data_IF_917855294351
#
_entry.id   IF_917855294351
#
_cell.length_a   1.000
_cell.length_b   1.000
_cell.length_c   1.000
_cell.angle_alpha   90.00
_cell.angle_beta   90.00
_cell.angle_gamma   90.00
#
_symmetry.space_group_name_H-M   'P 1'
#
loop_
_entity.id
_entity.type
_entity.pdbx_description
1 polymer ?
#
# COMPACT_ATOMS: atom_id res chain seq x y z
N UNK A 1 11.67 23.90 -0.11
CA UNK A 1 10.44 23.56 -1.43
C UNK A 1 9.34 22.42 -1.08
N UNK A 2 9.61 21.52 -0.10
CA UNK A 2 8.58 20.43 0.52
C UNK A 2 7.49 21.04 1.42
N UNK A 3 7.81 22.63 2.26
CA UNK A 3 7.79 23.20 2.73
C UNK A 3 6.26 24.24 2.50
N UNK A 4 6.83 24.77 1.27
CA UNK A 4 5.74 25.63 0.69
C UNK A 4 5.02 24.56 -0.69
N UNK A 5 5.24 23.75 -0.72
CA UNK A 5 4.65 22.94 -2.19
C UNK A 5 3.53 22.32 -1.50
N UNK A 6 4.61 21.45 0.26
CA UNK A 6 2.86 20.40 0.78
C UNK A 6 2.14 21.62 1.47
N UNK A 7 2.74 22.52 2.78
CA UNK A 7 2.31 23.17 2.97
C UNK A 7 1.87 22.28 4.60
N UNK A 8 2.28 21.57 5.11
CA UNK A 8 2.07 20.63 6.27
C UNK A 8 2.59 20.93 7.29
N UNK A 9 3.94 21.92 6.67
CA UNK A 9 5.07 22.51 7.77
C UNK A 9 5.26 20.58 9.05
N UNK A 10 5.63 19.47 8.37
CA UNK A 10 6.15 18.88 9.28
C UNK A 10 7.49 19.15 9.83
N UNK A 11 8.57 19.41 9.05
CA UNK A 11 10.02 19.66 8.89
C UNK A 11 10.08 21.17 9.42
N UNK A 12 11.00 21.09 10.14
CA UNK A 12 11.85 22.06 11.13
C UNK A 12 13.13 22.46 11.28
N UNK A 13 13.93 23.48 10.70
CA UNK A 13 15.24 23.58 11.55
C UNK A 13 15.31 23.56 12.92
N UNK A 14 16.02 22.79 13.80
CA UNK A 14 16.60 23.28 14.87
C UNK A 14 17.62 23.26 15.39
N UNK A 15 17.71 24.20 16.34
CA UNK A 15 19.38 24.20 17.32
C UNK A 15 20.18 25.26 16.16
N UNK A 16 20.78 25.96 16.14
CA UNK A 16 21.87 26.76 15.94
C UNK A 16 23.36 26.73 15.80
N UNK A 17 24.20 27.47 14.41
CA UNK A 17 26.13 27.18 14.40
C UNK A 17 25.66 25.35 14.39
N UNK A 18 26.94 24.35 14.71
CA UNK A 18 27.50 23.43 14.47
C UNK A 18 26.78 22.41 14.89
N UNK A 19 25.62 22.87 15.96
CA UNK A 19 24.42 22.01 16.03
C UNK A 19 23.07 21.88 15.54
N UNK A 20 23.10 22.85 14.46
CA UNK A 20 21.96 22.64 13.54
C UNK A 20 21.32 21.40 12.82
N UNK A 21 20.16 20.66 12.95
CA UNK A 21 19.61 19.76 12.68
C UNK A 21 18.19 20.12 12.28
N UNK A 22 17.83 19.40 11.08
CA UNK A 22 16.38 19.13 10.42
C UNK A 22 15.47 17.93 11.15
N UNK A 23 14.45 18.11 11.60
CA UNK A 23 13.97 17.48 12.60
C UNK A 23 12.52 17.82 12.46
N UNK A 24 11.08 16.67 13.19
CA UNK A 24 10.01 16.67 13.03
C UNK A 24 9.75 18.39 13.53
N UNK A 25 8.73 18.92 13.79
CA UNK A 25 8.58 20.34 14.11
C UNK A 25 8.34 20.33 15.33
N UNK A 26 8.81 20.68 16.43
CA UNK A 26 8.61 20.67 17.76
C UNK A 26 8.70 19.33 18.66
N UNK A 27 10.13 19.09 17.82
CA UNK A 27 10.65 17.11 17.88
C UNK A 27 9.78 16.17 18.07
N UNK A 28 8.48 16.62 17.76
CA UNK A 28 7.24 15.23 17.71
C UNK A 28 7.89 14.23 16.61
N UNK A 29 7.13 12.88 16.96
CA UNK A 29 6.52 12.03 16.04
C UNK A 29 6.16 12.46 14.73
N UNK A 30 6.74 11.58 13.37
CA UNK A 30 5.97 11.67 12.07
C UNK A 30 4.75 11.31 12.44
N UNK A 31 4.44 10.21 13.49
CA UNK A 31 2.71 10.25 13.76
C UNK A 31 2.01 11.18 14.44
N UNK A 32 2.70 11.79 15.14
CA UNK A 32 2.13 13.03 15.81
C UNK A 32 1.75 14.29 15.34
N UNK A 33 2.94 14.26 13.85
CA UNK A 33 2.63 15.35 13.32
C UNK A 33 1.20 15.15 12.21
N UNK A 34 0.98 16.57 11.64
CA UNK A 34 0.24 16.06 10.48
C UNK A 34 0.58 16.05 9.02
N UNK A 35 1.50 15.15 9.44
CA UNK A 35 2.06 14.34 8.26
C UNK A 35 0.98 13.69 7.20
N UNK A 36 1.04 14.24 5.59
CA UNK A 36 0.22 12.96 5.23
C UNK A 36 0.55 12.02 4.50
N UNK A 37 1.91 12.02 4.84
CA UNK A 37 2.89 10.58 4.90
C UNK A 37 2.67 10.39 2.67
N UNK A 38 3.15 11.10 2.39
CA UNK A 38 3.30 11.23 0.67
C UNK A 38 4.48 10.71 0.06
N UNK A 39 5.87 11.14 1.77
CA UNK A 39 6.57 10.46 0.56
C UNK A 39 7.83 11.30 0.09
N UNK A 40 7.40 12.46 -0.19
CA UNK A 40 7.92 13.40 -1.17
C UNK A 40 9.67 14.27 -0.34
N UNK A 41 9.62 13.87 0.66
CA UNK A 41 10.50 14.08 1.71
C UNK A 41 11.82 13.34 1.62
N UNK A 42 11.16 12.47 1.35
CA UNK A 42 12.10 10.81 0.92
C UNK A 42 12.83 11.32 -0.05
N UNK A 43 11.97 11.39 -1.26
CA UNK A 43 12.31 11.67 -2.60
C UNK A 43 13.48 12.94 -3.04
N UNK A 44 13.20 13.74 -2.11
CA UNK A 44 14.08 15.52 -1.91
C UNK A 44 15.08 15.33 -1.09
N UNK A 45 15.33 14.53 -0.21
CA UNK A 45 16.25 14.40 0.67
C UNK A 45 17.56 14.56 -0.09
N UNK A 46 18.38 15.82 0.25
CA UNK A 46 19.69 15.43 -0.99
C UNK A 46 21.12 14.74 -0.11
N UNK A 47 20.70 14.15 1.11
CA UNK A 47 21.67 13.56 1.81
C UNK A 47 21.20 12.14 2.14
N UNK A 48 19.88 11.50 1.47
CA UNK A 48 19.39 10.30 1.21
C UNK A 48 18.89 10.07 3.57
N UNK A 49 19.08 10.88 3.82
CA UNK A 49 18.51 10.64 5.31
C UNK A 49 17.04 10.37 5.82
N UNK A 50 16.36 10.27 5.37
CA UNK A 50 14.96 9.93 5.13
C UNK A 50 14.83 9.18 4.47
N UNK A 51 14.43 7.95 4.92
CA UNK A 51 13.82 6.82 4.37
C UNK A 51 12.38 6.45 4.67
N UNK A 52 11.67 5.67 4.42
CA UNK A 52 10.88 4.50 4.43
C UNK A 52 10.87 3.45 5.12
N UNK A 53 10.15 2.94 5.76
CA UNK A 53 9.99 1.53 6.73
C UNK A 53 10.26 0.25 5.77
N UNK A 54 11.51 -0.22 5.84
CA UNK A 54 12.14 -1.23 5.02
C UNK A 54 11.43 -2.38 5.60
N UNK A 55 10.47 -3.46 4.99
CA UNK A 55 9.53 -4.49 5.12
C UNK A 55 10.36 -5.56 4.49
N UNK A 56 11.27 -5.80 3.52
CA UNK A 56 11.66 -7.09 2.60
C UNK A 56 12.10 -7.89 3.46
N UNK A 57 13.07 -7.42 4.33
CA UNK A 57 13.12 -8.97 4.97
C UNK A 57 11.43 -9.81 5.91
N UNK A 58 10.63 -9.08 6.09
CA UNK A 58 9.46 -9.60 6.58
C UNK A 58 8.91 -10.75 6.14
N UNK A 59 8.81 -10.18 4.03
CA UNK A 59 8.34 -10.94 2.97
C UNK A 59 9.28 -12.12 3.00
N UNK A 60 10.62 -11.94 3.25
CA UNK A 60 10.97 -13.11 2.96
C UNK A 60 11.24 -14.35 3.87
N UNK A 61 10.56 -13.88 5.34
CA UNK A 61 10.78 -14.44 6.24
C UNK A 61 9.20 -14.96 5.93
N UNK A 62 8.09 -14.53 5.49
CA UNK A 62 7.29 -15.30 5.12
C UNK A 62 7.12 -15.89 4.19
N UNK A 63 7.41 -15.79 3.01
CA UNK A 63 7.87 -16.70 1.78
C UNK A 63 8.46 -17.79 1.96
N UNK A 64 9.62 -17.80 3.35
CA UNK A 64 10.00 -19.06 3.59
C UNK A 64 9.36 -20.07 4.80
N UNK A 65 8.33 -19.34 5.28
CA UNK A 65 7.82 -19.84 6.59
C UNK A 65 6.49 -20.69 6.03
N UNK A 66 6.93 -22.57 6.49
CA UNK A 66 5.97 -23.26 5.52
C UNK A 66 4.72 -23.38 6.21
N UNK A 67 4.56 -22.95 7.85
CA UNK A 67 3.24 -23.12 8.10
C UNK A 67 1.95 -21.57 7.74
N UNK A 68 2.29 -20.87 7.07
CA UNK A 68 2.05 -19.73 6.26
C UNK A 68 1.45 -19.90 5.11
N UNK A 69 0.29 -19.41 4.38
CA UNK A 69 -0.01 -19.28 2.59
C UNK A 69 0.11 -17.37 2.86
N UNK A 70 1.37 -17.16 1.75
CA UNK A 70 1.31 -16.05 1.46
C UNK A 70 0.52 -15.37 -0.01
N UNK A 71 0.20 -15.11 0.47
CA UNK A 71 -0.59 -14.36 -0.64
C UNK A 71 -0.99 -12.75 -1.36
N UNK A 72 -0.24 -12.80 -2.10
CA UNK A 72 0.26 -11.10 -2.81
C UNK A 72 -0.55 -10.76 -3.72
N UNK A 73 -1.19 -9.66 -3.81
CA UNK A 73 -1.77 -8.65 -4.37
C UNK A 73 -1.00 -7.40 -5.23
N UNK A 74 -1.04 -7.14 -6.50
CA UNK A 74 -0.29 -6.21 -6.76
C UNK A 74 -1.17 -5.06 -7.13
N UNK A 75 -0.84 -3.66 -7.13
CA UNK A 75 -1.41 -2.42 -7.19
C UNK A 75 -1.49 -1.70 -9.19
N UNK A 76 -2.33 -1.55 -9.64
CA UNK A 76 -2.35 -1.40 -11.22
C UNK A 76 -1.00 -0.52 -11.43
N UNK A 77 -0.43 0.31 -10.66
CA UNK A 77 0.61 1.48 -10.83
C UNK A 77 1.63 0.75 -10.73
N UNK A 78 1.53 -0.39 -9.73
CA UNK A 78 3.33 -1.22 -9.83
C UNK A 78 3.55 -1.93 -11.28
N UNK A 79 2.42 -2.36 -11.94
CA UNK A 79 2.45 -3.02 -13.13
C UNK A 79 3.01 -1.99 -14.02
N UNK A 80 2.97 -0.98 -14.22
CA UNK A 80 3.68 0.01 -15.16
C UNK A 80 5.19 0.78 -14.78
N UNK A 81 5.70 0.41 -14.03
CA UNK A 81 6.90 0.57 -13.12
C UNK A 81 7.88 -0.32 -12.38
N UNK A 82 7.62 -1.87 -12.20
CA UNK A 82 8.35 -2.24 -11.64
C UNK A 82 9.73 -2.49 -12.50
N UNK A 83 9.23 -2.44 -13.97
CA UNK A 83 10.95 -2.75 -14.38
C UNK A 83 11.45 -2.06 -15.08
N UNK A 84 10.99 -0.51 -14.73
CA UNK A 84 12.09 0.51 -14.92
C UNK A 84 13.22 0.42 -14.34
N UNK A 85 13.46 0.46 -12.86
CA UNK A 85 14.27 -0.01 -12.52
C UNK A 85 15.29 -1.23 -12.84
N UNK A 86 15.13 -2.36 -13.15
CA UNK A 86 15.77 -3.42 -13.37
C UNK A 86 16.08 -3.11 -15.20
N UNK A 87 16.02 -1.83 -15.78
CA UNK A 87 15.74 -1.57 -17.37
C UNK A 87 15.41 -2.27 -18.08
N UNK A 88 13.85 -2.98 -17.67
CA UNK A 88 13.25 -4.00 -19.08
C UNK A 88 12.24 -2.97 -19.86
N UNK A 89 12.35 -3.08 -20.82
CA UNK A 89 11.46 -2.07 -21.73
C UNK A 89 9.92 -2.32 -21.63
N UNK A 90 9.29 -1.62 -21.32
CA UNK A 90 7.72 -1.27 -21.15
C UNK A 90 7.16 -2.40 -21.24
N UNK A 91 7.03 -2.78 -22.59
CA UNK A 91 6.53 -3.55 -23.27
C UNK A 91 6.63 -4.91 -22.74
N UNK A 92 7.82 -5.64 -22.27
CA UNK A 92 8.50 -7.07 -21.63
C UNK A 92 8.26 -6.79 -20.38
N UNK A 93 7.80 -6.00 -19.68
CA UNK A 93 7.86 -5.73 -17.84
C UNK A 93 6.40 -5.71 -17.80
N UNK A 94 5.93 -6.90 -18.16
CA UNK A 94 4.45 -7.39 -18.32
C UNK A 94 4.05 -8.01 -16.41
N UNK A 95 3.19 -8.53 -16.38
CA UNK A 95 2.36 -8.31 -14.77
C UNK A 95 3.01 -9.49 -14.59
N UNK A 96 2.69 -10.33 -15.88
CA UNK A 96 3.03 -12.29 -15.48
C UNK A 96 4.31 -12.22 -15.03
N UNK A 97 5.10 -11.96 -15.71
CA UNK A 97 6.25 -11.65 -15.47
C UNK A 97 6.98 -11.18 -13.98
N UNK A 98 6.11 -10.32 -13.15
CA UNK A 98 6.17 -9.78 -11.69
C UNK A 98 5.91 -11.29 -11.13
N UNK A 99 4.61 -11.58 -11.56
CA UNK A 99 3.78 -12.67 -10.78
C UNK A 99 4.59 -13.75 -10.62
N UNK A 100 5.54 -14.23 -11.95
CA UNK A 100 6.59 -15.13 -11.92
C UNK A 100 7.95 -14.88 -10.79
N UNK A 101 8.25 -13.49 -10.76
CA UNK A 101 9.32 -13.09 -9.97
C UNK A 101 8.78 -13.74 -8.49
N UNK A 102 7.78 -13.12 -7.77
CA UNK A 102 6.85 -13.17 -6.78
C UNK A 102 7.27 -14.62 -6.36
N UNK A 103 6.17 -15.34 -7.37
CA UNK A 103 6.15 -17.16 -7.09
C UNK A 103 7.63 -17.85 -7.06
N UNK A 104 9.13 -17.09 -8.36
CA UNK A 104 10.11 -17.67 -7.31
C UNK A 104 10.90 -17.21 -6.17
N UNK A 105 10.41 -16.32 -5.44
CA UNK A 105 10.35 -16.11 -4.06
C UNK A 105 9.83 -16.72 -2.94
N UNK A 106 8.95 -17.63 -3.54
CA UNK A 106 8.00 -17.96 -2.89
C UNK A 106 6.53 -17.95 -2.04
N UNK A 107 6.10 -16.92 -3.25
CA UNK A 107 4.75 -16.28 -2.49
C UNK A 107 3.70 -17.65 -3.77
N UNK A 108 2.76 -18.01 -2.32
CA UNK A 108 2.09 -19.79 -3.12
C UNK A 108 0.78 -18.71 -3.58
N UNK A 109 0.49 -17.68 -4.29
CA UNK A 109 -0.90 -16.82 -4.30
C UNK A 109 -0.03 -15.43 -5.34
N UNK A 110 -0.29 -15.09 -6.16
CA UNK A 110 -0.17 -13.74 -6.65
C UNK A 110 -1.22 -12.83 -7.51
N UNK A 111 -2.23 -12.29 -6.91
CA UNK A 111 -3.61 -11.40 -7.35
C UNK A 111 -3.21 -10.53 -8.19
N UNK A 112 -4.61 -10.07 -8.39
CA UNK A 112 -4.58 -8.09 -9.15
C UNK A 112 -5.69 -7.69 -7.74
N UNK A 113 -4.85 -6.59 -7.49
CA UNK A 113 -5.17 -5.87 -6.35
C UNK A 113 -7.08 -5.26 -7.17
N UNK A 114 -7.36 -5.44 -8.62
CA UNK A 114 -8.22 -5.16 -9.24
C UNK A 114 -10.05 -5.64 -8.86
N UNK A 115 -10.19 -6.64 -8.54
CA UNK A 115 -11.24 -7.44 -8.00
C UNK A 115 -11.81 -6.65 -6.40
N UNK A 116 -10.46 -6.29 -5.62
CA UNK A 116 -10.74 -5.38 -4.83
C UNK A 116 -10.84 -3.95 -4.96
N UNK A 117 -10.89 -2.96 -6.04
CA UNK A 117 -11.30 -2.18 -6.36
C UNK A 117 -12.32 -2.01 -7.43
N UNK A 118 -13.18 -3.52 -7.83
CA UNK A 118 -14.29 -3.29 -8.45
C UNK A 118 -15.38 -3.58 -6.62
N UNK A 119 -15.01 -4.10 -6.22
CA UNK A 119 -16.09 -4.18 -4.94
C UNK A 119 -15.83 -2.79 -4.25
N UNK A 120 -14.44 -1.84 -4.24
CA UNK A 120 -14.44 -0.60 -3.92
C UNK A 120 -15.68 0.58 -4.38
N UNK A 121 -15.82 0.10 -5.89
CA UNK A 121 -16.44 0.78 -6.67
C UNK A 121 -18.18 0.90 -6.33
N UNK A 122 -18.68 -0.67 -6.28
CA UNK A 122 -19.84 -0.98 -5.51
C UNK A 122 -20.01 -0.71 -4.52
N UNK A 123 -19.47 -0.66 -3.43
CA UNK A 123 -19.74 0.00 -2.13
C UNK A 123 -19.67 1.28 -2.25
N UNK A 124 -18.63 2.58 -3.20
CA UNK A 124 -19.07 3.94 -2.87
C UNK A 124 -20.14 4.15 -3.71
N UNK A 125 -20.14 3.35 -4.97
CA UNK A 125 -21.73 3.93 -5.54
C UNK A 125 -22.62 3.62 -4.92
N UNK A 126 -22.59 2.10 -4.12
CA UNK A 126 -24.41 2.50 -3.18
C UNK A 126 -24.10 3.15 -2.09
N UNK A 127 -23.20 3.94 -1.35
CA UNK A 127 -23.25 4.69 -0.62
C UNK A 127 -23.58 6.12 -0.76
N UNK A 128 -22.99 6.49 -2.16
CA UNK A 128 -23.14 7.82 -2.80
C UNK A 128 -24.72 7.83 -3.52
N UNK A 129 -25.30 6.76 -3.75
CA UNK A 129 -26.37 6.56 -3.93
C UNK A 129 -27.74 7.00 -2.63
N UNK A 130 -27.05 6.70 -1.71
CA UNK A 130 -27.65 6.45 -0.62
C UNK A 130 -27.55 7.90 0.18
N UNK A 131 -26.57 8.39 0.02
CA UNK A 131 -26.45 10.36 0.68
C UNK A 131 -27.36 11.05 -0.24
N UNK A 132 -26.76 10.44 -1.56
CA UNK A 132 -28.10 11.57 -2.42
C UNK A 132 -29.41 11.23 -1.82
N UNK A 133 -30.04 10.23 -1.49
CA UNK A 133 -31.53 9.87 -1.00
C UNK A 133 -31.83 10.44 0.21
N UNK A 134 -30.74 11.05 1.24
CA UNK A 134 -31.02 11.08 2.21
C UNK A 134 -31.07 12.78 2.57
N UNK A 135 -30.25 12.79 1.20
CA UNK A 135 -30.09 14.89 1.11
C UNK A 135 -28.72 15.19 1.64
N UNK A 136 -27.47 14.18 2.02
CA UNK A 136 -26.51 14.41 2.52
C UNK A 136 -25.89 15.45 2.00
N UNK A 137 -24.82 15.92 2.41
CA UNK A 137 -23.86 16.90 2.04
C UNK A 137 -22.77 16.46 0.90
N UNK A 138 -22.44 16.90 -0.46
CA UNK A 138 -21.71 16.81 -1.25
C UNK A 138 -20.83 18.10 -1.97
N UNK A 139 -20.17 17.35 -2.50
CA UNK A 139 -19.35 16.27 -2.96
C UNK A 139 -18.99 15.16 -2.09
N UNK A 140 -18.96 13.58 -2.12
CA UNK A 140 -18.53 12.94 -1.73
C UNK A 140 -17.43 12.51 -2.52
N UNK A 141 -16.01 12.52 -1.06
CA UNK A 141 -14.75 12.17 -1.49
C UNK A 141 -14.65 10.53 -1.10
N UNK A 142 -13.90 9.98 -2.17
CA UNK A 142 -13.40 8.89 -2.20
C UNK A 142 -12.25 8.90 -1.09
N UNK A 143 -12.27 7.65 -0.79
CA UNK A 143 -10.82 7.19 0.68
C UNK A 143 -9.74 5.87 0.37
N UNK A 144 -9.72 5.88 -1.19
CA UNK A 144 -8.61 4.92 -1.28
C UNK A 144 -7.46 5.19 -0.75
N UNK A 145 -7.14 6.43 -0.62
CA UNK A 145 -5.83 7.06 -0.67
C UNK A 145 -5.85 7.17 0.98
N UNK A 146 -4.79 6.71 1.74
CA UNK A 146 -4.54 7.26 3.12
C UNK A 146 -4.15 8.23 3.61
N UNK A 147 -2.98 8.64 2.05
CA UNK A 147 -2.22 10.21 2.77
C UNK A 147 -3.50 11.48 2.24
N UNK A 148 -4.24 10.82 1.22
CA UNK A 148 -5.34 12.03 1.14
C UNK A 148 -6.41 12.12 2.26
N UNK A 149 -6.77 11.25 3.07
CA UNK A 149 -7.71 10.94 4.00
C UNK A 149 -6.83 11.30 4.97
N UNK A 150 -5.85 11.24 5.62
CA UNK A 150 -5.02 12.31 6.61
C UNK A 150 -4.97 13.74 6.59
N UNK A 151 -4.78 14.04 4.89
CA UNK A 151 -4.54 15.66 4.56
C UNK A 151 -5.67 16.46 4.89
N UNK A 152 -7.15 15.66 4.25
CA UNK A 152 -8.53 15.94 4.48
C UNK A 152 -8.51 16.53 6.38
N UNK A 153 -8.36 15.60 6.99
CA UNK A 153 -8.48 15.08 8.47
C UNK A 153 -7.35 16.19 9.21
N UNK A 154 -6.53 16.85 8.71
CA UNK A 154 -6.04 17.62 8.94
C UNK A 154 -6.08 19.11 8.67
N UNK A 155 -6.15 18.95 7.50
CA UNK A 155 -6.47 20.99 6.89
C UNK A 155 -7.78 21.05 6.76
N UNK A 156 -8.71 19.94 6.60
CA UNK A 156 -9.86 20.31 6.41
C UNK A 156 -11.33 19.31 7.34
N UNK A 157 -11.01 19.57 8.88
CA UNK A 157 -11.61 18.41 9.57
C UNK A 157 -13.30 18.66 9.20
N UNK A 158 -14.12 20.09 8.76
CA UNK A 158 -15.47 20.15 8.42
C UNK A 158 -15.58 19.04 7.59
N UNK A 159 -15.03 18.61 6.23
CA UNK A 159 -15.14 17.81 5.23
C UNK A 159 -14.87 16.42 5.49
N UNK A 160 -14.69 15.86 6.83
CA UNK A 160 -14.30 14.19 7.11
C UNK A 160 -15.61 13.85 6.58
N UNK A 161 -16.89 14.36 7.09
CA UNK A 161 -18.46 13.57 7.05
C UNK A 161 -18.43 13.35 5.62
N UNK A 162 -17.40 13.89 4.29
CA UNK A 162 -17.90 13.79 3.29
C UNK A 162 -17.48 13.05 2.42
N UNK A 163 -15.75 11.92 3.43
CA UNK A 163 -15.15 11.09 3.18
C UNK A 163 -15.96 10.02 2.80
N UNK A 164 -16.25 9.03 2.14
CA UNK A 164 -16.55 7.64 1.77
C UNK A 164 -16.26 7.18 2.83
N UNK A 165 -16.93 6.02 3.49
CA UNK A 165 -16.80 4.86 4.63
C UNK A 165 -16.02 3.74 4.08
N UNK A 166 -16.08 3.46 2.75
CA UNK A 166 -15.28 2.09 2.07
C UNK A 166 -13.92 1.85 2.15
N UNK A 167 -13.73 0.71 2.68
CA UNK A 167 -12.24 0.31 2.77
C UNK A 167 -11.61 0.77 1.35
N UNK A 168 -10.48 0.59 1.33
CA UNK A 168 -9.18 0.74 0.17
C UNK A 168 -9.09 -0.67 -0.89
N UNK A 169 -9.07 -0.56 -1.87
CA UNK A 169 -9.16 -1.44 -2.59
C UNK A 169 -8.51 -2.80 -2.19
N UNK A 170 -7.25 -2.20 -1.59
CA UNK A 170 -6.30 -3.49 -1.37
C UNK A 170 -7.06 -3.80 -0.06
N UNK A 171 -7.31 -3.24 0.75
CA UNK A 171 -8.09 -3.28 2.33
C UNK A 171 -8.76 -4.38 1.97
N UNK A 172 -10.01 -4.13 1.06
CA UNK A 172 -11.39 -5.06 0.53
C UNK A 172 -10.82 -6.29 -0.03
N UNK A 173 -9.73 -6.56 -0.71
CA UNK A 173 -9.39 -7.31 -1.00
C UNK A 173 -8.59 -8.32 0.18
N UNK A 174 -7.76 -7.76 0.91
CA UNK A 174 -7.48 -8.38 2.17
C UNK A 174 -8.80 -9.36 2.82
N UNK A 175 -9.55 -8.17 3.16
CA UNK A 175 -10.80 -9.00 4.17
C UNK A 175 -11.38 -10.00 3.15
N UNK A 176 -11.06 -9.91 1.77
CA UNK A 176 -12.30 -10.98 1.17
C UNK A 176 -11.05 -12.45 1.17
N UNK A 177 -9.34 -12.08 1.28
CA UNK A 177 -8.74 -13.10 1.74
C UNK A 177 -8.81 -13.73 2.45
N UNK A 178 -9.34 -12.84 3.95
CA UNK A 178 -9.02 -13.52 5.36
C UNK A 178 -10.35 -14.04 5.65
N UNK A 179 -11.40 -13.90 5.28
CA UNK A 179 -12.82 -14.20 4.95
C UNK A 179 -13.28 -15.19 3.64
N UNK A 180 -13.68 -15.11 2.83
CA UNK A 180 -13.97 -16.06 1.81
C UNK A 180 -13.02 -16.59 1.34
N UNK A 181 -11.94 -16.11 0.84
CA UNK A 181 -10.98 -17.13 0.13
C UNK A 181 -10.46 -18.29 0.81
N UNK A 182 -10.07 -17.66 2.38
CA UNK A 182 -9.89 -18.64 2.95
C UNK A 182 -10.84 -20.04 3.58
N UNK A 183 -12.38 -19.87 3.49
CA UNK A 183 -12.96 -20.33 3.55
C UNK A 183 -13.07 -21.25 2.37
N UNK A 184 -12.95 -20.87 1.04
CA UNK A 184 -12.30 -21.73 -0.05
C UNK A 184 -11.50 -22.14 -0.47
N UNK A 185 -10.35 -21.89 0.35
CA UNK A 185 -9.34 -23.19 0.37
C UNK A 185 -9.39 -24.30 1.26
N UNK A 186 -10.61 -24.01 2.31
CA UNK A 186 -10.38 -24.64 3.53
C UNK A 186 -9.32 -24.50 4.17
N UNK A 187 -8.85 -23.34 4.92
CA UNK A 187 -7.64 -22.88 5.11
C UNK A 187 -7.74 -21.98 6.60
N UNK A 188 -7.32 -21.93 7.70
CA UNK A 188 -7.60 -20.91 8.71
C UNK A 188 -7.25 -19.81 8.56
N UNK A 189 -7.79 -18.60 8.18
CA UNK A 189 -7.45 -17.10 8.29
C UNK A 189 -5.71 -17.23 8.70
N UNK A 190 -5.87 -17.33 9.83
CA UNK A 190 -4.67 -16.82 10.59
C UNK A 190 -3.08 -17.29 9.99
N UNK A 191 -3.38 -18.61 8.86
CA UNK A 191 -2.23 -19.08 8.69
C UNK A 191 -2.30 -18.19 7.56
N UNK A 192 -3.21 -17.35 6.40
CA UNK A 192 -3.05 -16.28 5.87
C UNK A 192 -2.34 -15.03 6.26
N UNK A 193 -1.33 -14.76 5.23
CA UNK A 193 -0.12 -14.06 5.52
C UNK A 193 -0.74 -13.01 3.87
N UNK A 194 -1.24 -11.36 4.02
CA UNK A 194 -1.36 -10.96 3.18
C UNK A 194 -0.41 -9.60 2.60
N UNK A 195 0.12 -9.74 1.44
CA UNK A 195 1.54 -8.95 1.02
C UNK A 195 0.82 -8.05 0.49
N UNK A 196 0.43 -6.87 0.22
CA UNK A 196 0.23 -5.79 -0.51
C UNK A 196 1.64 -5.35 -1.26
N UNK A 197 1.19 -5.40 -2.63
CA UNK A 197 2.81 -4.11 -3.52
C UNK A 197 1.92 -3.06 -4.01
N UNK A 198 2.58 -2.21 -3.74
CA UNK A 198 2.01 -0.61 -3.61
C UNK A 198 2.70 0.18 -4.24
N UNK A 199 2.37 1.22 -4.44
CA UNK A 199 2.99 2.58 -5.03
C UNK A 199 3.16 3.50 -4.03
N UNK A 200 2.96 3.65 -3.11
CA UNK A 200 2.34 4.19 -2.08
C UNK A 200 2.50 4.05 -0.64
N UNK A 201 3.68 5.18 -0.04
CA UNK A 201 4.39 4.38 1.35
C UNK A 201 3.40 4.95 2.02
N UNK A 202 2.16 6.09 2.57
CA UNK A 202 1.06 6.12 3.44
C UNK A 202 0.41 4.86 3.67
N UNK A 203 0.23 3.98 2.56
CA UNK A 203 -0.44 2.25 2.62
C UNK A 203 0.15 1.37 3.92
N UNK A 204 1.58 1.48 3.73
CA UNK A 204 2.19 1.09 4.86
C UNK A 204 1.62 1.56 6.34
N UNK A 205 1.06 2.96 6.81
CA UNK A 205 0.22 2.94 7.93
C UNK A 205 -0.82 2.47 7.80
N UNK A 206 -1.52 2.53 6.62
CA UNK A 206 -2.92 2.42 6.26
C UNK A 206 -3.54 0.80 7.04
N UNK A 207 -2.41 -0.44 7.12
CA UNK A 207 -2.93 -1.34 7.54
C UNK A 207 -2.41 -1.88 9.36
N UNK A 208 -2.11 -0.38 9.97
CA UNK A 208 -1.92 -0.30 11.45
C UNK A 208 -3.38 0.69 11.66
N UNK A 209 -4.07 1.03 11.72
CA UNK A 209 -5.80 1.29 11.29
C UNK A 209 -6.36 0.33 11.72
N UNK A 210 -6.83 0.50 13.45
CA UNK A 210 -7.89 -0.93 14.12
C UNK A 210 -9.38 -1.05 13.60
N UNK A 211 -9.75 -0.43 12.68
CA UNK A 211 -10.73 -0.31 11.61
C UNK A 211 -10.28 -1.65 10.10
N UNK A 212 -9.31 -1.83 9.94
CA UNK A 212 -8.60 -2.66 9.29
C UNK A 212 -8.51 -3.79 9.76
N UNK A 213 -9.17 -4.84 10.32
CA UNK A 213 -9.02 -6.35 10.94
C UNK A 213 -10.87 -6.75 11.46
N UNK A 214 -11.66 -6.02 10.20
CA UNK A 214 -12.90 -6.49 10.86
C UNK A 214 -13.38 -7.85 10.45
N UNK A 215 -12.65 -8.56 9.64
CA UNK A 215 -12.39 -10.00 9.65
C UNK A 215 -12.15 -11.01 10.99
N UNK A 216 -11.92 -9.94 12.20
CA UNK A 216 -11.25 -10.71 13.30
C UNK A 216 -9.30 -10.78 12.78
N UNK A 217 -8.95 -10.79 11.86
CA UNK A 217 -7.63 -10.78 12.03
C UNK A 217 -7.11 -9.19 10.85
N UNK A 218 -6.09 -9.21 10.92
CA UNK A 218 -5.50 -8.18 9.77
C UNK A 218 -5.87 -8.55 8.53
N UNK A 219 -6.08 -7.41 7.80
CA UNK A 219 -6.78 -7.95 6.15
C UNK A 219 -5.55 -7.78 5.52
N UNK A 220 -4.56 -6.92 6.21
CA UNK A 220 -3.38 -6.95 4.80
C UNK A 220 -2.22 -6.70 6.06
N UNK A 221 -1.24 -8.06 6.01
CA UNK A 221 -0.40 -8.29 7.10
C UNK A 221 0.84 -7.18 6.71
N UNK A 222 1.07 -7.28 5.37
CA UNK A 222 2.39 -6.57 5.13
C UNK A 222 2.00 -5.36 3.81
N UNK A 223 2.71 -4.54 3.53
CA UNK A 223 2.88 -3.26 2.69
C UNK A 223 4.39 -3.46 1.76
N UNK A 224 4.51 -3.48 0.99
CA UNK A 224 5.86 -3.42 0.25
C UNK A 224 5.43 -2.48 -1.10
N UNK A 225 6.52 -1.36 -1.06
CA UNK A 225 6.59 -0.62 -2.17
C UNK A 225 7.38 -1.27 -3.87
N UNK A 226 7.28 -0.52 -4.49
CA UNK A 226 7.64 -1.12 -5.91
C UNK A 226 9.32 -1.00 -6.12
N UNK A 227 9.70 -0.29 -5.07
CA UNK A 227 11.41 -0.11 -4.68
C UNK A 227 11.55 -1.51 -3.96
N UNK A 228 11.18 -1.16 -2.82
CA UNK A 228 11.34 -2.72 -2.29
C UNK A 228 11.43 -4.28 -3.03
N UNK A 229 9.99 -4.32 -3.51
CA UNK A 229 10.24 -5.96 -4.70
C UNK A 229 11.59 -5.38 -5.70
N UNK A 230 11.20 -4.11 -6.12
CA UNK A 230 12.99 -4.43 -7.31
C UNK A 230 13.97 -4.80 -6.35
N UNK A 231 14.25 -4.42 -5.32
CA UNK A 231 15.71 -4.51 -4.23
C UNK A 231 15.65 -6.12 -4.32
N UNK A 232 14.48 -6.75 -3.71
CA UNK A 232 13.96 -7.98 -3.68
C UNK A 232 14.60 -8.83 -4.94
N UNK A 233 14.04 -8.40 -5.67
CA UNK A 233 14.22 -9.27 -7.05
C UNK A 233 15.60 -8.97 -7.48
N UNK A 234 16.40 -8.36 -7.13
CA UNK A 234 18.28 -7.93 -7.34
C UNK A 234 18.69 -8.85 -6.44
N UNK A 235 18.16 -8.74 -4.89
CA UNK A 235 19.16 -9.51 -4.06
C UNK A 235 18.72 -11.19 -3.80
N UNK A 236 17.74 -11.37 -4.41
CA UNK A 236 17.05 -12.86 -4.56
C UNK A 236 17.84 -13.54 -6.09
N UNK A 237 18.63 -12.63 -6.71
CA UNK A 237 19.34 -12.56 -7.74
C UNK A 237 18.58 -13.02 -9.59
N UNK A 238 16.86 -13.29 -8.66
CA UNK A 238 16.37 -13.31 -9.86
C UNK A 238 16.73 -12.81 -11.03
N UNK A 239 17.08 -13.51 -12.26
CA UNK A 239 17.27 -13.04 -13.51
C UNK A 239 16.30 -12.95 -14.57
N UNK A 240 16.08 -11.56 -14.63
CA UNK A 240 14.58 -11.30 -15.18
C UNK A 240 14.61 -11.30 -16.81
N UNK A 241 15.66 -11.72 -17.03
CA UNK A 241 15.44 -12.14 -18.82
C UNK A 241 14.56 -13.50 -19.00
N UNK A 242 14.40 -14.48 -17.74
CA UNK A 242 14.32 -15.73 -18.41
C UNK A 242 12.52 -15.78 -17.26
N UNK A 243 12.17 -14.90 -16.69
CA UNK A 243 10.83 -15.04 -16.66
C UNK A 243 9.61 -15.05 -17.97
N UNK A 244 9.27 -15.76 -16.99
CA UNK A 244 7.64 -15.93 -17.79
C UNK A 244 6.50 -15.02 -17.89
N UNK A 245 6.05 -15.32 -18.62
CA UNK A 245 4.87 -14.23 -18.66
C UNK A 245 3.38 -14.79 -18.52
N UNK A 246 3.20 -15.25 -17.20
CA UNK A 246 2.06 -16.69 -16.80
C UNK A 246 1.50 -15.49 -16.38
N UNK A 247 0.28 -15.89 -16.80
CA UNK A 247 -0.82 -15.52 -16.04
C UNK A 247 -0.80 -15.41 -14.32
N UNK A 248 -1.62 -13.75 -13.81
CA UNK A 248 -2.28 -14.03 -12.38
C UNK A 248 -3.20 -15.41 -11.87
N UNK A 249 -3.00 -15.63 -11.01
CA UNK A 249 -4.06 -16.62 -10.02
C UNK A 249 -5.51 -15.68 -10.27
N UNK A 250 -6.90 -16.53 -10.18
CA UNK A 250 -7.78 -15.53 -10.54
C UNK A 250 -8.51 -16.53 -9.09
N UNK A 251 -8.52 -15.41 -8.53
CA UNK A 251 -9.58 -15.70 -6.85
C UNK A 251 -11.01 -16.71 -7.00
N UNK A 252 -11.45 -16.23 -8.21
CA UNK A 252 -12.74 -16.67 -8.53
C UNK A 252 -12.70 -18.04 -9.22
N UNK A 253 -11.53 -18.79 -9.53
CA UNK A 253 -11.23 -20.13 -10.36
C UNK A 253 -11.39 -20.44 -8.97
#
# INVERSE_FOLDING_TARGET
>A
DLYKVQDLRVWDVQKTGSRTTVNVSFNRSIEEAECSLCGQCITHCPVNALHVREDSERAIDAFSDPDRITIVQIAPAVRAAWGESLGLPRETATVGKLGDALRRMGADYVFDTDLGADLTVIEEASEFLERMRAGARLPMFTSCCPGWVRFLKSQYPDMVSQLSTSKSPHQMFGTLTKTWLAQRLGVDPSRIFNISIMPCVAKKREIDIPAMNDSGFRDVDLVLTTREVVRMIRSEHIDVSVLQDLPLDDPLD
#
